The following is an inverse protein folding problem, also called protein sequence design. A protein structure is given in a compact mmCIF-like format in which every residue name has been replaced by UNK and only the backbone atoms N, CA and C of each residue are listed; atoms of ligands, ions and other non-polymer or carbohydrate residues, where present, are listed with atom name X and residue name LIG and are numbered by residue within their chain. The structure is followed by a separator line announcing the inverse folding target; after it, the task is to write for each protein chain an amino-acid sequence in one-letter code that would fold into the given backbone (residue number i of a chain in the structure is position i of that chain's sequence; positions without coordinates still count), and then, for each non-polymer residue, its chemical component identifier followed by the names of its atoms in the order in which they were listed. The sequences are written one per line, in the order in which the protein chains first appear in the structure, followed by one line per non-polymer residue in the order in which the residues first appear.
data_IF_729505078035
#
_entry.id   IF_729505078035
#
_cell.length_a   1.000
_cell.length_b   1.000
_cell.length_c   1.000
_cell.angle_alpha   90.00
_cell.angle_beta   90.00
_cell.angle_gamma   90.00
#
_symmetry.space_group_name_H-M   'P 1'
#
loop_
_entity.id
_entity.type
_entity.pdbx_description
1 polymer ?
#
# COMPACT_ATOMS: atom_id res chain seq x y z
N UNK A 1 10.72 -57.94 -6.67
CA UNK A 1 11.55 -57.47 -6.61
C UNK A 1 12.17 -56.75 -8.00
N UNK A 2 11.14 -55.04 -8.54
CA UNK A 2 10.88 -53.94 -7.48
C UNK A 2 9.73 -53.24 -8.38
N UNK A 3 8.95 -53.16 -7.85
CA UNK A 3 7.28 -52.09 -7.58
C UNK A 3 7.78 -50.80 -8.09
N UNK A 4 7.14 -50.52 -9.10
CA UNK A 4 6.64 -48.91 -9.15
C UNK A 4 7.95 -47.64 -9.23
N UNK A 5 8.91 -47.71 -9.85
CA UNK A 5 9.74 -46.75 -9.21
C UNK A 5 8.70 -45.05 -10.01
N UNK A 6 8.47 -44.97 -8.90
CA UNK A 6 8.14 -43.12 -8.73
C UNK A 6 9.40 -42.28 -9.25
N UNK A 7 9.59 -41.29 -10.46
CA UNK A 7 10.37 -40.55 -10.53
C UNK A 7 9.92 -39.31 -9.84
N UNK A 8 10.82 -38.66 -9.09
CA UNK A 8 10.99 -37.81 -8.22
C UNK A 8 11.50 -36.45 -9.14
N UNK A 9 10.11 -35.77 -9.31
CA UNK A 9 10.07 -34.47 -10.50
C UNK A 9 10.60 -33.14 -9.29
N UNK A 10 11.92 -33.09 -9.60
CA UNK A 10 12.34 -31.96 -8.36
C UNK A 10 11.88 -30.74 -9.37
N UNK A 11 10.26 -30.08 -9.64
CA UNK A 11 9.55 -29.16 -10.23
C UNK A 11 10.00 -27.93 -8.78
N UNK A 12 10.85 -27.28 -9.33
CA UNK A 12 11.10 -26.26 -7.92
C UNK A 12 10.25 -24.78 -8.39
N UNK A 13 9.35 -24.96 -8.00
CA UNK A 13 7.85 -24.01 -7.96
C UNK A 13 9.04 -22.84 -7.65
N UNK A 14 9.31 -22.38 -8.25
CA UNK A 14 9.73 -20.48 -8.51
C UNK A 14 8.38 -20.04 -7.47
N UNK A 15 8.73 -20.08 -6.19
CA UNK A 15 7.36 -19.13 -5.56
C UNK A 15 7.42 -18.19 -6.11
N UNK A 16 6.76 -17.49 -7.06
CA UNK A 16 6.27 -16.07 -7.59
C UNK A 16 5.67 -15.47 -6.30
N UNK A 17 6.79 -14.39 -5.48
CA UNK A 17 6.40 -13.66 -4.52
C UNK A 17 4.88 -12.29 -4.81
N UNK A 18 4.19 -13.26 -5.20
CA UNK A 18 3.07 -12.04 -5.51
C UNK A 18 2.93 -10.95 -4.79
N UNK A 19 3.32 -9.78 -4.50
CA UNK A 19 3.14 -8.78 -3.60
C UNK A 19 1.82 -8.87 -2.99
N UNK A 20 1.68 -8.71 -1.75
CA UNK A 20 0.56 -8.87 -0.91
C UNK A 20 -0.25 -7.09 -0.95
N UNK A 21 -1.51 -7.11 -1.64
CA UNK A 21 -2.04 -6.01 -0.95
C UNK A 21 -2.63 -5.20 -2.33
N UNK A 22 -2.45 -5.74 -3.14
CA UNK A 22 -2.90 -5.21 -4.91
C UNK A 22 -3.86 -4.91 -4.70
N UNK A 23 -5.09 -5.29 -4.19
CA UNK A 23 -6.24 -5.23 -4.47
C UNK A 23 -6.98 -4.65 -2.94
N UNK A 24 -7.97 -4.12 -3.45
CA UNK A 24 -8.32 -3.14 -2.29
C UNK A 24 -10.14 -3.50 -2.16
N UNK A 25 -11.22 -3.99 -1.24
CA UNK A 25 -12.22 -3.80 -1.54
C UNK A 25 -12.56 -2.04 -0.97
N UNK A 26 -13.87 -1.83 -1.97
CA UNK A 26 -14.55 -0.69 -1.39
C UNK A 26 -15.63 -0.94 -0.02
N UNK A 27 -15.55 -0.37 0.75
CA UNK A 27 -16.92 -0.26 1.88
C UNK A 27 -18.10 0.14 1.33
N UNK A 28 -18.14 0.89 0.41
CA UNK A 28 -19.51 1.53 -0.44
C UNK A 28 -20.19 0.19 -1.40
N UNK A 29 -19.86 0.41 -2.44
CA UNK A 29 -19.74 -0.56 -3.56
C UNK A 29 -19.89 -2.18 -3.83
N UNK A 30 -18.53 -2.13 -2.48
CA UNK A 30 -18.23 -4.07 -2.13
C UNK A 30 -17.33 -4.30 -3.21
N UNK A 31 -17.03 -3.56 -4.29
CA UNK A 31 -15.99 -4.02 -5.77
C UNK A 31 -14.88 -4.05 -5.12
N UNK A 32 -14.17 -4.67 -5.57
CA UNK A 32 -12.74 -4.78 -5.93
C UNK A 32 -11.99 -4.25 -7.01
N UNK A 33 -11.23 -3.09 -5.85
CA UNK A 33 -10.39 -2.01 -7.18
C UNK A 33 -8.79 -2.44 -6.95
N UNK A 34 -8.29 -2.05 -7.70
CA UNK A 34 -6.74 -2.37 -7.68
C UNK A 34 -6.14 -1.12 -7.03
N UNK A 35 -5.25 -1.35 -6.10
CA UNK A 35 -4.43 -0.27 -5.29
C UNK A 35 -3.87 1.02 -6.09
N UNK A 36 -2.95 0.66 -7.11
CA UNK A 36 -2.47 1.74 -7.87
C UNK A 36 -3.29 2.49 -8.62
N UNK A 37 -4.93 2.29 -9.18
CA UNK A 37 -5.25 2.70 -9.66
C UNK A 37 -6.12 3.96 -8.62
N UNK A 38 -6.50 3.43 -7.86
CA UNK A 38 -7.11 3.90 -6.27
C UNK A 38 -6.16 5.32 -6.02
N UNK A 39 -5.31 5.17 -5.84
CA UNK A 39 -3.86 6.04 -5.74
C UNK A 39 -3.76 6.92 -6.84
N UNK A 40 -3.95 6.79 -8.02
CA UNK A 40 -4.24 7.81 -9.25
C UNK A 40 -5.37 8.52 -9.14
N UNK A 41 -6.31 7.84 -9.07
CA UNK A 41 -7.70 8.61 -8.53
C UNK A 41 -7.78 9.06 -7.24
N UNK A 42 -7.09 9.94 -6.85
CA UNK A 42 -6.76 10.51 -5.36
C UNK A 42 -7.12 9.85 -4.12
N UNK A 43 -7.78 8.74 -4.05
CA UNK A 43 -8.55 7.94 -2.94
C UNK A 43 -9.85 7.55 -3.23
N UNK A 44 -9.91 7.71 -4.50
CA UNK A 44 -11.69 7.50 -5.35
C UNK A 44 -12.02 6.34 -5.72
N UNK A 45 -12.80 5.69 -5.54
CA UNK A 45 -13.74 4.97 -6.11
C UNK A 45 -14.13 5.15 -7.57
N UNK A 46 -13.50 4.30 -8.58
CA UNK A 46 -14.02 4.87 -10.05
C UNK A 46 -15.30 4.45 -10.23
N UNK A 47 -16.55 3.56 -9.38
CA UNK A 47 -17.34 2.47 -9.74
C UNK A 47 -18.23 3.25 -9.10
N UNK A 48 -18.22 4.49 -7.95
CA UNK A 48 -19.46 4.63 -6.95
C UNK A 48 -18.68 5.91 -6.67
N UNK A 49 -17.53 6.70 -7.02
CA UNK A 49 -17.45 7.54 -6.34
C UNK A 49 -17.04 8.67 -4.97
N UNK A 50 -16.57 6.71 -4.09
CA UNK A 50 -16.83 6.86 -2.77
C UNK A 50 -15.55 7.40 -2.35
N UNK A 51 -15.23 8.31 -1.38
CA UNK A 51 -13.95 8.58 -1.01
C UNK A 51 -13.69 7.93 0.01
N UNK A 52 -11.92 7.67 0.20
CA UNK A 52 -11.43 6.87 1.16
C UNK A 52 -10.62 7.52 2.06
N UNK A 53 -10.18 7.06 3.08
CA UNK A 53 -10.14 7.79 4.43
C UNK A 53 -8.01 8.28 3.35
N UNK A 54 -7.82 9.21 3.75
CA UNK A 54 -6.56 9.61 3.44
C UNK A 54 -5.94 10.29 4.16
N UNK A 55 -4.91 10.36 4.27
CA UNK A 55 -3.88 10.56 5.28
C UNK A 55 -3.67 12.29 5.37
N UNK A 56 -3.45 12.74 6.62
CA UNK A 56 -3.39 14.27 6.16
C UNK A 56 -1.76 14.65 5.61
N UNK A 57 -1.06 13.55 5.78
CA UNK A 57 0.48 14.15 4.85
C UNK A 57 0.16 13.89 3.04
N UNK A 58 -0.55 12.50 2.79
CA UNK A 58 -0.81 12.36 1.62
C UNK A 58 -1.84 13.56 1.18
N UNK A 59 -3.06 14.38 1.70
CA UNK A 59 -3.29 15.28 1.40
C UNK A 59 -2.99 16.65 0.84
N UNK A 60 -2.15 16.92 1.80
CA UNK A 60 -0.96 18.07 1.61
C UNK A 60 0.21 18.04 0.52
N UNK A 61 0.28 16.55 -0.25
CA UNK A 61 0.83 16.46 -0.95
C UNK A 61 0.27 16.48 -2.17
N UNK A 62 -1.00 16.68 -2.04
CA UNK A 62 -1.96 16.73 -3.49
C UNK A 62 -2.08 18.09 -3.43
N UNK A 63 -2.57 18.84 -2.17
CA UNK A 63 -2.90 20.50 -2.78
C UNK A 63 -1.60 21.16 -2.56
N UNK A 64 -0.66 21.09 -2.23
CA UNK A 64 0.37 22.53 -2.41
C UNK A 64 1.32 21.74 -3.28
N UNK A 65 2.12 22.77 -3.25
CA UNK A 65 3.47 22.37 -4.76
C UNK A 65 4.71 22.02 -3.60
N UNK A 66 4.95 21.19 -4.52
CA UNK A 66 6.36 19.88 -3.64
C UNK A 66 7.25 20.81 -3.50
N UNK A 67 7.92 21.38 -1.75
CA UNK A 67 8.84 21.53 -1.56
C UNK A 67 8.28 23.17 -0.73
N UNK A 68 6.89 23.55 -1.16
CA UNK A 68 6.66 24.86 -0.20
C UNK A 68 6.16 24.45 1.22
N UNK A 69 5.75 23.71 1.37
CA UNK A 69 5.30 23.02 2.66
C UNK A 69 6.11 23.00 4.11
N UNK A 70 5.79 23.65 5.05
CA UNK A 70 6.07 24.10 6.24
C UNK A 70 5.10 23.95 7.55
N UNK A 71 5.40 22.97 8.51
CA UNK A 71 4.34 23.09 9.37
C UNK A 71 4.54 24.19 10.43
N UNK A 72 3.60 24.65 10.52
CA UNK A 72 4.42 25.46 11.15
C UNK A 72 4.02 25.73 12.65
N UNK A 73 3.22 24.98 13.69
CA UNK A 73 2.98 24.41 15.02
C UNK A 73 2.78 23.13 15.27
N UNK A 74 3.92 22.89 15.79
CA UNK A 74 4.50 21.47 16.20
C UNK A 74 4.55 21.21 17.76
N UNK A 75 3.99 20.90 18.27
CA UNK A 75 3.76 21.00 19.88
C UNK A 75 5.22 20.04 20.02
N UNK A 76 5.98 19.89 21.03
CA UNK A 76 7.14 19.19 21.59
C UNK A 76 6.88 17.79 21.41
N UNK A 77 5.64 17.42 21.76
CA UNK A 77 4.95 15.91 21.97
C UNK A 77 5.03 15.31 20.92
N UNK A 78 4.75 16.32 20.00
CA UNK A 78 4.39 15.43 18.35
C UNK A 78 5.72 15.41 17.37
N UNK A 79 6.96 16.04 18.03
CA UNK A 79 8.36 16.26 17.43
C UNK A 79 8.53 14.43 17.25
N UNK A 80 8.97 14.01 15.70
CA UNK A 80 9.37 12.84 15.05
C UNK A 80 10.59 12.82 15.55
N UNK A 81 10.53 12.32 16.91
CA UNK A 81 12.24 12.11 17.30
C UNK A 81 12.84 10.82 16.83
N UNK A 82 13.78 11.66 15.51
CA UNK A 82 14.86 11.13 15.01
C UNK A 82 16.10 11.03 16.00
N UNK A 83 15.74 10.03 17.05
CA UNK A 83 17.21 10.40 17.57
C UNK A 83 17.49 9.03 16.88
N UNK A 84 18.84 9.01 15.84
CA UNK A 84 19.50 8.50 15.27
C UNK A 84 19.60 7.22 16.65
N UNK A 85 19.64 5.66 15.98
CA UNK A 85 20.33 4.89 16.66
C UNK A 85 21.48 4.96 16.38
N UNK A 86 22.43 5.13 17.87
CA UNK A 86 23.45 5.07 18.48
C UNK A 86 23.28 3.70 19.11
N UNK A 87 23.60 2.68 18.60
CA UNK A 87 24.30 1.23 19.04
C UNK A 87 25.47 1.17 18.04
#
# INVERSE_FOLDING_TARGET
MTWFKRSKDDSTQKRVNIPEGLWVKCTSCKEIVYRKELAKNLRVCPKCAYHFRLGARERINMLIDSGTFVEQHIPQSCRKVMHGIWI
#
